data_IF_086189955377
#
_entry.id   IF_086189955377
#
_cell.length_a   1.000
_cell.length_b   1.000
_cell.length_c   1.000
_cell.angle_alpha   90.00
_cell.angle_beta   90.00
_cell.angle_gamma   90.00
#
_symmetry.space_group_name_H-M   'P 1'
#
loop_
_entity.id
_entity.type
_entity.pdbx_description
1 polymer ?
#
# COMPACT_ATOMS: atom_id res chain seq x y z
N UNK A 1 4.31 -11.03 -11.19
CA UNK A 1 4.89 -12.36 -10.43
C UNK A 1 4.17 -13.00 -9.44
N UNK A 2 3.70 -11.98 -7.92
CA UNK A 2 2.93 -12.42 -7.20
C UNK A 2 1.75 -13.09 -7.34
N UNK A 3 0.95 -12.47 -7.75
CA UNK A 3 -0.45 -12.30 -8.30
C UNK A 3 -0.83 -13.59 -9.41
N UNK A 4 0.50 -13.81 -10.27
CA UNK A 4 -0.32 -14.62 -11.37
C UNK A 4 0.73 -15.86 -11.19
N UNK A 5 1.59 -15.93 -10.78
CA UNK A 5 2.70 -16.93 -11.34
C UNK A 5 3.07 -18.07 -10.39
N UNK A 6 2.69 -17.80 -9.06
CA UNK A 6 2.48 -18.26 -7.51
C UNK A 6 1.50 -18.96 -7.41
N UNK A 7 1.53 -20.46 -7.17
CA UNK A 7 0.67 -21.67 -7.32
C UNK A 7 -0.44 -21.48 -5.77
N UNK A 8 0.70 -20.96 -4.81
CA UNK A 8 0.42 -20.66 -3.17
C UNK A 8 -0.85 -19.42 -3.29
N UNK A 9 -0.55 -18.78 -4.16
CA UNK A 9 -1.62 -17.18 -3.65
C UNK A 9 -2.23 -17.27 -5.34
N UNK A 10 -2.87 -18.40 -5.61
CA UNK A 10 -3.69 -18.14 -7.59
C UNK A 10 -4.89 -17.60 -6.91
N UNK A 11 -5.57 -18.73 -5.73
CA UNK A 11 -6.88 -18.19 -4.92
C UNK A 11 -6.78 -16.62 -4.26
N UNK A 12 -6.06 -16.19 -3.96
CA UNK A 12 -5.41 -15.12 -2.96
C UNK A 12 -6.62 -14.05 -3.04
N UNK A 13 -7.34 -13.67 -2.25
CA UNK A 13 -8.10 -12.34 -2.34
C UNK A 13 -7.82 -11.37 -1.38
N UNK A 14 -7.07 -11.54 -0.29
CA UNK A 14 -6.00 -10.86 0.32
C UNK A 14 -5.39 -9.36 -0.66
N UNK A 15 -4.78 -8.61 0.23
CA UNK A 15 -4.21 -7.60 -0.05
C UNK A 15 -2.57 -8.12 0.11
N UNK A 16 -1.41 -7.20 -1.22
CA UNK A 16 -0.03 -7.94 -0.45
C UNK A 16 0.00 -6.93 -0.39
N UNK A 17 1.47 -6.72 0.83
CA UNK A 17 1.64 -5.94 0.92
C UNK A 17 3.27 -6.07 0.20
N UNK A 18 3.98 -4.95 -0.31
CA UNK A 18 5.38 -4.82 -0.98
C UNK A 18 6.14 -3.92 0.09
N UNK A 19 7.59 -4.76 0.26
CA UNK A 19 8.39 -4.06 1.43
C UNK A 19 9.85 -3.74 0.15
N UNK A 20 10.84 -3.33 0.69
CA UNK A 20 11.97 -3.12 0.23
C UNK A 20 12.70 -3.66 1.38
N UNK A 21 14.38 -4.28 1.27
CA UNK A 21 15.16 -4.80 2.11
C UNK A 21 15.54 -3.97 3.26
N UNK A 22 15.37 -2.82 3.01
CA UNK A 22 15.76 -1.46 3.79
C UNK A 22 14.59 -1.03 4.79
N UNK A 23 13.51 -1.44 4.62
CA UNK A 23 12.15 -1.07 5.17
C UNK A 23 12.21 -1.76 7.12
N UNK A 24 12.40 -0.85 7.78
CA UNK A 24 12.55 -1.28 9.01
C UNK A 24 10.38 -0.98 9.44
N UNK A 25 10.15 -2.26 10.30
CA UNK A 25 8.57 -2.14 10.27
C UNK A 25 8.29 -2.05 11.84
N UNK A 26 7.03 -1.24 11.97
CA UNK A 26 6.34 -0.95 13.22
C UNK A 26 6.11 -2.31 13.65
N UNK A 27 5.97 -2.99 15.25
CA UNK A 27 5.36 -4.08 15.63
C UNK A 27 3.63 -4.22 15.48
N UNK A 28 2.95 -3.06 15.30
CA UNK A 28 1.82 -2.95 15.04
C UNK A 28 1.22 -3.09 13.63
N UNK A 29 1.82 -2.86 12.32
CA UNK A 29 1.84 -2.56 11.06
C UNK A 29 0.95 -3.52 10.51
N UNK A 30 0.84 -4.53 10.93
CA UNK A 30 -0.56 -5.00 10.55
C UNK A 30 -1.62 -5.28 10.73
N UNK A 31 -1.47 -4.57 12.09
CA UNK A 31 -2.79 -3.80 12.91
C UNK A 31 -3.59 -2.86 11.76
N UNK A 32 -2.54 -1.90 11.65
CA UNK A 32 -3.16 -1.08 11.26
C UNK A 32 -3.21 -0.98 9.68
N UNK A 33 -2.75 -1.46 9.39
CA UNK A 33 -3.03 -2.08 7.90
C UNK A 33 -4.95 -2.50 7.76
N UNK A 34 -4.90 -3.93 8.88
CA UNK A 34 -6.34 -4.06 8.82
C UNK A 34 -7.23 -3.35 9.36
N UNK A 35 -6.74 -2.24 9.73
CA UNK A 35 -7.88 -1.11 10.10
C UNK A 35 -8.24 -0.01 8.98
N UNK A 36 -6.69 -0.21 8.10
CA UNK A 36 -7.22 0.82 7.05
C UNK A 36 -7.99 -0.02 6.09
N UNK A 37 -7.70 -0.82 5.84
CA UNK A 37 -9.11 -2.09 4.87
C UNK A 37 -10.36 -1.85 5.48
N UNK A 38 -10.70 -2.03 6.84
CA UNK A 38 -11.72 -2.14 6.89
C UNK A 38 -12.21 -0.90 6.84
N UNK A 39 -11.78 0.39 7.23
CA UNK A 39 -12.21 2.09 7.02
C UNK A 39 -12.72 2.11 6.04
N UNK A 40 -11.57 2.30 4.78
CA UNK A 40 -11.38 2.51 3.33
C UNK A 40 -12.40 2.76 2.76
N UNK A 41 -13.42 1.66 3.10
CA UNK A 41 -14.70 1.45 1.53
C UNK A 41 -15.80 2.93 2.36
N UNK A 42 -15.76 2.95 3.30
CA UNK A 42 -16.39 3.99 3.99
C UNK A 42 -15.82 5.74 3.65
N UNK A 43 -14.82 5.33 4.02
CA UNK A 43 -14.08 6.81 4.64
C UNK A 43 -13.57 7.21 3.06
N UNK A 44 -12.96 6.69 1.82
CA UNK A 44 -12.42 6.91 0.54
C UNK A 44 -12.34 5.56 -0.09
N UNK A 45 -14.00 5.44 -0.55
CA UNK A 45 -14.24 4.31 -1.83
C UNK A 45 -12.99 4.15 -2.83
N UNK A 46 -12.84 5.65 -3.71
CA UNK A 46 -11.99 5.99 -4.44
C UNK A 46 -10.06 5.55 -4.24
N UNK A 47 -9.82 5.28 -2.54
CA UNK A 47 -8.64 4.53 -2.25
C UNK A 47 -8.60 2.88 -2.49
N UNK A 48 -8.09 2.84 -3.10
CA UNK A 48 -7.39 1.35 -3.29
C UNK A 48 -5.55 0.74 -3.40
N UNK A 49 -4.83 1.94 -3.11
CA UNK A 49 -3.46 1.88 -2.52
C UNK A 49 -3.23 2.53 -1.44
N UNK A 50 -2.50 1.32 -0.16
CA UNK A 50 -2.32 1.69 1.18
C UNK A 50 -0.88 2.26 1.57
N UNK A 51 -0.89 2.75 1.95
CA UNK A 51 1.17 3.17 2.23
C UNK A 51 1.03 3.06 3.88
N UNK A 52 2.05 2.61 4.37
CA UNK A 52 2.43 2.12 5.81
C UNK A 52 3.17 3.06 5.98
N UNK A 53 4.73 3.95 5.38
CA UNK A 53 5.03 4.95 5.82
C UNK A 53 4.89 6.22 5.17
N UNK A 54 5.57 7.31 5.62
CA UNK A 54 5.40 8.80 4.94
C UNK A 54 6.69 8.97 5.60
N UNK A 55 7.83 9.95 4.19
CA UNK A 55 8.53 10.45 4.23
C UNK A 55 8.55 11.89 4.84
N UNK A 56 8.67 12.14 6.36
CA UNK A 56 8.08 13.83 6.76
C UNK A 56 9.42 14.42 6.39
N UNK A 57 9.16 16.08 5.80
CA UNK A 57 9.95 17.05 5.27
C UNK A 57 10.92 16.83 6.33
N UNK A 58 12.43 17.13 5.98
CA UNK A 58 13.68 17.29 6.60
C UNK A 58 13.27 18.12 7.40
N UNK A 59 13.79 18.37 9.12
CA UNK A 59 13.37 19.08 9.79
C UNK A 59 12.02 19.62 10.22
N UNK A 60 10.95 18.86 9.70
CA UNK A 60 9.58 18.43 10.55
C UNK A 60 9.74 17.61 11.81
N UNK A 61 8.77 18.64 12.99
CA UNK A 61 8.97 18.39 13.87
C UNK A 61 7.61 17.05 14.07
N UNK A 62 7.53 15.84 13.36
CA UNK A 62 6.47 15.14 13.43
C UNK A 62 5.72 14.46 14.89
N UNK A 63 4.92 14.96 15.33
CA UNK A 63 3.96 14.04 16.35
C UNK A 63 3.43 13.04 15.98
N UNK A 64 4.52 11.76 16.80
CA UNK A 64 4.41 10.10 15.93
C UNK A 64 3.56 9.59 17.42
N UNK A 65 2.98 10.52 18.40
CA UNK A 65 1.98 10.31 19.15
C UNK A 65 0.85 10.69 18.83
N UNK A 66 0.48 12.11 18.73
CA UNK A 66 -0.93 12.28 18.19
C UNK A 66 -1.56 11.96 16.69
N UNK A 67 -0.03 10.95 15.73
CA UNK A 67 -0.16 10.50 14.43
C UNK A 67 -0.41 8.84 14.19
N UNK A 68 -0.01 8.12 15.70
CA UNK A 68 0.16 6.63 15.68
C UNK A 68 -1.27 6.13 15.63
N UNK A 69 -2.27 6.57 15.57
CA UNK A 69 -3.95 6.07 15.51
C UNK A 69 -4.84 6.49 14.04
N UNK A 70 -3.75 7.41 13.33
CA UNK A 70 -4.32 8.35 12.22
C UNK A 70 -3.68 7.50 11.18
N UNK A 71 -4.65 7.74 9.92
CA UNK A 71 -4.83 7.31 8.95
C UNK A 71 -5.54 7.93 8.02
N UNK A 72 -4.39 8.44 6.70
CA UNK A 72 -4.21 9.73 5.83
C UNK A 72 -4.29 9.81 4.39
N UNK A 73 -5.33 10.52 3.55
CA UNK A 73 -5.18 10.27 2.18
C UNK A 73 -3.99 10.71 1.68
N UNK A 74 -2.87 10.69 1.48
CA UNK A 74 -1.74 11.37 0.87
C UNK A 74 -0.93 11.05 -0.22
N UNK A 75 0.04 11.74 -1.00
CA UNK A 75 0.47 11.59 -1.89
C UNK A 75 1.43 10.54 -2.09
N UNK A 76 1.01 9.38 -3.10
CA UNK A 76 1.68 8.17 -3.01
C UNK A 76 3.42 8.23 -2.92
N UNK A 77 3.98 7.40 -1.90
CA UNK A 77 5.54 7.50 -2.22
C UNK A 77 5.95 5.61 -2.15
N UNK A 78 6.77 5.62 -1.91
CA UNK A 78 7.48 4.27 -2.41
C UNK A 78 7.83 3.67 -1.01
N UNK A 79 7.42 4.22 0.19
CA UNK A 79 7.30 3.64 1.49
C UNK A 79 5.93 2.38 2.12
N UNK A 80 6.65 1.45 1.61
CA UNK A 80 5.34 0.26 2.08
C UNK A 80 4.02 0.31 1.52
N UNK A 81 3.74 0.02 0.43
CA UNK A 81 2.73 0.24 -0.07
C UNK A 81 1.77 -1.06 -0.46
N UNK A 82 0.79 -1.52 0.21
CA UNK A 82 -0.07 -2.56 -0.35
C UNK A 82 -1.11 -2.30 -1.29
N UNK A 83 -1.55 -3.45 -1.64
CA UNK A 83 -2.59 -3.36 -3.13
C UNK A 83 -3.22 -4.92 -3.27
N UNK A 84 -4.62 -5.01 -3.61
CA UNK A 84 -5.10 -6.58 -4.07
C UNK A 84 -5.04 -6.75 -5.97
N UNK A 85 -5.65 -7.92 -5.75
CA UNK A 85 -5.62 -8.57 -7.02
C UNK A 85 -6.21 -7.52 -8.31
N UNK A 86 -7.42 -7.00 -7.40
CA UNK A 86 -8.43 -5.97 -8.69
C UNK A 86 -7.34 -4.89 -9.14
N UNK A 87 -6.70 -4.29 -7.86
CA UNK A 87 -5.80 -3.44 -8.64
C UNK A 87 -4.63 -3.73 -9.06
N UNK A 88 -3.73 -4.93 -8.97
CA UNK A 88 -3.04 -5.41 -9.88
C UNK A 88 -3.27 -5.22 -11.16
N UNK A 89 -4.58 -6.18 -11.72
CA UNK A 89 -4.67 -6.04 -12.82
C UNK A 89 -5.29 -5.24 -13.68
N UNK A 90 -5.91 -3.88 -12.62
CA UNK A 90 -5.57 -2.28 -13.31
C UNK A 90 -4.43 -2.20 -13.71
N UNK A 91 -3.22 -2.23 -12.95
CA UNK A 91 -2.18 -1.57 -13.03
C UNK A 91 -1.46 -2.37 -13.92
N UNK A 92 -1.31 -3.73 -14.73
CA UNK A 92 -0.59 -4.78 -15.57
C UNK A 92 -1.83 -4.83 -16.59
N UNK A 93 -2.67 -4.02 -16.52
CA UNK A 93 -3.31 -3.91 -18.06
C UNK A 93 -2.43 -3.50 -19.39
N UNK A 94 -2.39 -3.77 -20.82
CA UNK A 94 -2.06 -3.73 -21.61
C UNK A 94 -1.60 -2.12 -21.60
N UNK A 95 -2.39 -1.09 -21.38
CA UNK A 95 -2.17 0.03 -21.73
C UNK A 95 -1.44 0.48 -20.55
N UNK A 96 -1.69 0.35 -19.37
CA UNK A 96 -0.56 0.92 -18.20
C UNK A 96 1.05 -0.18 -18.23
N UNK A 97 0.51 -1.29 -18.37
CA UNK A 97 1.75 -2.11 -18.57
C UNK A 97 2.76 -1.08 -19.75
N UNK A 98 2.43 -1.40 -21.41
CA UNK A 98 3.21 -0.56 -22.25
C UNK A 98 3.73 0.74 -21.70
N UNK A 99 2.83 1.43 -21.24
CA UNK A 99 3.40 3.32 -20.63
C UNK A 99 4.69 2.78 -19.41
N UNK A 100 4.27 1.97 -18.45
CA UNK A 100 5.27 1.73 -17.92
C UNK A 100 6.65 0.83 -18.26
N UNK A 101 6.69 0.08 -19.27
CA UNK A 101 7.71 -0.55 -19.76
C UNK A 101 8.75 0.28 -20.40
N UNK A 102 8.15 1.67 -21.13
CA UNK A 102 8.90 2.05 -22.37
C UNK A 102 9.46 3.64 -21.82
N UNK A 103 9.04 3.99 -20.76
CA UNK A 103 9.09 4.86 -19.84
C UNK A 103 9.98 5.06 -18.68
#
# INVERSE_FOLDING_TARGET
MIFNHLKITQNFNGIVLFLEEDHYVFPDFLHMLKLMRRVVPEKCPDCNLFGLGHNPKPRSVVDYMGLSDQARVVQWNNQGFAFDRQFWQGLSSQTCSDMFCQY
#
